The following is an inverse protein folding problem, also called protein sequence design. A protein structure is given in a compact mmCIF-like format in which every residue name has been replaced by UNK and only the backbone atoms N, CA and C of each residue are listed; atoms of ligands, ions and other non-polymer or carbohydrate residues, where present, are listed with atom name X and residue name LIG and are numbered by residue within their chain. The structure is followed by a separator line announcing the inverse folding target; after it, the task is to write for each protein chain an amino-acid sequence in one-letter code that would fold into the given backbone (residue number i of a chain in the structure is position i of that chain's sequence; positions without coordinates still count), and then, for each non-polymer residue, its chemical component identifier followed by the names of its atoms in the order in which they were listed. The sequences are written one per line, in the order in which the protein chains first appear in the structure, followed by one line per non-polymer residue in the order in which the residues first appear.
data_IF_333811939253
#
_entry.id   IF_333811939253
#
_cell.length_a   1.000
_cell.length_b   1.000
_cell.length_c   1.000
_cell.angle_alpha   90.00
_cell.angle_beta   90.00
_cell.angle_gamma   90.00
#
_symmetry.space_group_name_H-M   'P 1'
#
loop_
_entity.id
_entity.type
_entity.pdbx_description
1 polymer ?
#
# COMPACT_ATOMS: atom_id res chain seq x y z
N UNK A 1 14.58 34.37 -2.58
CA UNK A 1 13.69 33.27 -3.29
C UNK A 1 13.39 32.21 -1.55
N UNK A 2 12.25 32.61 -1.04
CA UNK A 2 11.37 31.68 -0.43
C UNK A 2 11.31 30.84 -0.83
N UNK A 3 11.22 29.34 -0.53
CA UNK A 3 10.94 28.10 -0.84
C UNK A 3 9.26 27.46 -0.10
N UNK A 4 8.48 28.00 -1.06
CA UNK A 4 7.09 27.46 -0.37
C UNK A 4 7.33 25.96 -0.11
N UNK A 5 7.28 26.04 1.42
CA UNK A 5 7.40 24.53 2.45
C UNK A 5 5.76 24.19 1.51
N UNK A 6 5.46 23.41 0.62
CA UNK A 6 4.29 22.45 0.62
C UNK A 6 4.40 22.17 1.79
N UNK A 7 2.95 21.84 2.47
CA UNK A 7 2.51 21.10 3.45
C UNK A 7 2.30 19.64 3.74
N UNK A 8 3.22 19.10 2.55
CA UNK A 8 3.78 17.37 2.77
C UNK A 8 4.07 16.81 4.09
N UNK A 9 3.12 15.84 4.48
CA UNK A 9 3.20 14.56 5.34
C UNK A 9 4.80 13.59 5.59
N UNK A 10 6.10 14.06 5.38
CA UNK A 10 7.09 13.01 5.62
C UNK A 10 6.72 11.95 5.81
N UNK A 11 6.72 10.58 4.82
CA UNK A 11 6.94 9.08 5.24
C UNK A 11 8.19 8.90 5.94
N UNK A 12 7.74 9.10 7.32
CA UNK A 12 9.14 8.75 8.41
C UNK A 12 9.70 7.41 8.49
N UNK A 13 8.58 6.62 7.69
CA UNK A 13 8.98 4.94 8.34
C UNK A 13 9.12 4.19 7.35
N UNK A 14 9.55 4.85 6.56
CA UNK A 14 9.90 4.54 4.58
C UNK A 14 10.99 4.34 4.93
N UNK A 15 11.94 2.88 4.51
CA UNK A 15 13.09 2.52 4.90
C UNK A 15 13.64 1.85 5.91
N UNK A 16 12.51 1.58 6.77
CA UNK A 16 12.55 0.97 8.36
C UNK A 16 11.26 -0.30 8.59
N UNK A 17 10.17 0.18 7.97
CA UNK A 17 8.78 -0.58 8.03
C UNK A 17 8.35 -1.29 6.82
N UNK A 18 9.13 -0.33 5.36
CA UNK A 18 8.73 -0.62 4.14
C UNK A 18 9.94 -0.10 3.53
N UNK A 19 10.10 -0.43 2.33
CA UNK A 19 11.38 -0.63 1.24
C UNK A 19 11.60 1.32 1.30
N UNK A 20 12.10 2.39 0.95
CA UNK A 20 12.19 3.31 0.56
C UNK A 20 12.15 3.49 -0.81
N UNK A 21 12.97 2.61 -1.47
CA UNK A 21 12.73 2.78 -3.08
C UNK A 21 11.42 2.35 -3.96
N UNK A 22 11.08 3.17 -4.26
CA UNK A 22 10.21 3.26 -4.87
C UNK A 22 9.47 1.78 -5.98
N UNK A 23 11.09 1.55 -7.00
CA UNK A 23 11.57 0.83 -7.92
C UNK A 23 10.47 -0.71 -6.95
N UNK A 24 11.44 -0.93 -5.60
CA UNK A 24 11.30 -2.01 -5.09
C UNK A 24 9.86 -2.24 -4.22
N UNK A 25 9.18 -0.91 -4.00
CA UNK A 25 8.10 -0.89 -3.35
C UNK A 25 7.01 -1.21 -4.07
N UNK A 26 6.89 -1.00 -5.39
CA UNK A 26 6.03 -1.36 -6.53
C UNK A 26 6.21 -2.68 -6.85
N UNK A 27 7.57 -3.29 -7.05
CA UNK A 27 7.40 -4.60 -6.94
C UNK A 27 6.89 -5.20 -6.36
N UNK A 28 7.05 -5.16 -5.11
CA UNK A 28 6.41 -6.12 -3.75
C UNK A 28 5.03 -5.69 -3.90
N UNK A 29 4.58 -4.91 -3.69
CA UNK A 29 3.16 -4.64 -3.98
C UNK A 29 2.37 -5.38 -5.34
N UNK A 30 2.69 -5.10 -6.07
CA UNK A 30 2.54 -6.07 -7.37
C UNK A 30 2.54 -7.72 -7.30
N UNK A 31 3.59 -7.94 -6.97
CA UNK A 31 3.87 -9.03 -6.63
C UNK A 31 2.88 -10.17 -5.70
N UNK A 32 2.38 -9.22 -4.17
CA UNK A 32 1.51 -9.64 -3.87
C UNK A 32 -0.02 -9.53 -4.13
N UNK A 33 -0.01 -8.01 -4.44
CA UNK A 33 -1.53 -8.23 -4.99
C UNK A 33 -2.03 -9.46 -6.63
N UNK A 34 -1.17 -9.75 -7.20
CA UNK A 34 -1.39 -10.39 -8.30
C UNK A 34 -1.29 -12.10 -8.09
N UNK A 35 -0.69 -12.44 -6.54
CA UNK A 35 -1.31 -13.47 -6.14
C UNK A 35 -2.63 -13.75 -5.48
N UNK A 36 -3.87 -12.75 -5.58
CA UNK A 36 -4.96 -12.43 -4.90
C UNK A 36 -5.81 -12.13 -5.70
N UNK A 37 -6.99 -13.03 -6.25
CA UNK A 37 -7.85 -12.99 -6.64
C UNK A 37 -9.12 -11.89 -5.89
N UNK A 38 -10.36 -11.25 -6.85
CA UNK A 38 -10.89 -10.66 -6.39
C UNK A 38 -12.11 -11.34 -6.54
N UNK A 39 -12.52 -11.75 -4.76
CA UNK A 39 -13.90 -12.29 -4.70
C UNK A 39 -14.83 -11.42 -3.77
N UNK A 40 -14.59 -10.46 -3.18
CA UNK A 40 -15.07 -9.44 -2.24
C UNK A 40 -15.54 -7.84 -2.59
N UNK A 41 -15.10 -7.61 -4.11
CA UNK A 41 -15.06 -6.42 -5.03
C UNK A 41 -16.69 -6.12 -5.12
N UNK A 42 -17.25 -4.48 -5.04
CA UNK A 42 -15.79 -3.75 -4.74
C UNK A 42 -16.26 -3.53 -3.41
N UNK A 43 -15.35 -3.63 -2.61
CA UNK A 43 -15.36 -3.50 -1.43
C UNK A 43 -15.23 -1.94 -1.11
N UNK A 44 -16.20 -1.32 -0.22
CA UNK A 44 -16.23 -0.07 0.69
C UNK A 44 -15.53 0.37 2.03
N UNK A 45 -14.81 -0.89 2.64
CA UNK A 45 -14.38 -1.08 3.62
C UNK A 45 -13.46 -1.96 3.38
N UNK A 46 -12.31 -1.86 4.46
CA UNK A 46 -11.51 -3.19 4.57
C UNK A 46 -10.90 -3.08 5.49
N UNK A 47 -10.68 -4.07 6.60
CA UNK A 47 -9.76 -4.57 7.80
C UNK A 47 -8.36 -4.92 7.13
N UNK A 48 -7.18 -4.00 7.61
CA UNK A 48 -6.21 -4.92 6.89
C UNK A 48 -4.74 -4.29 8.33
N UNK A 49 -3.59 -5.46 8.48
CA UNK A 49 -2.66 -4.94 9.43
C UNK A 49 -1.90 -4.28 9.04
N UNK A 50 -0.89 -2.90 10.21
CA UNK A 50 -0.47 -2.52 9.94
C UNK A 50 1.25 -2.69 10.25
N UNK A 51 1.89 -4.00 10.47
CA UNK A 51 3.05 -4.37 10.71
C UNK A 51 3.81 -3.53 9.51
N UNK A 52 5.27 -4.04 9.81
CA UNK A 52 6.33 -3.38 8.91
C UNK A 52 5.73 -4.83 7.69
N UNK A 53 5.98 -4.17 6.33
CA UNK A 53 5.25 -5.14 5.43
C UNK A 53 6.52 -6.08 4.36
N UNK A 54 7.22 -6.62 5.76
CA UNK A 54 8.33 -8.11 5.28
C UNK A 54 7.14 -8.90 5.95
N UNK A 55 6.25 -8.63 7.17
CA UNK A 55 5.88 -9.58 7.86
C UNK A 55 4.21 -9.45 7.29
N UNK A 56 3.34 -8.68 6.61
CA UNK A 56 2.10 -8.04 6.54
C UNK A 56 1.51 -7.96 5.26
N UNK A 57 2.80 -7.54 4.49
CA UNK A 57 2.29 -7.33 3.06
C UNK A 57 1.61 -7.93 2.39
N UNK A 58 1.71 -9.73 2.28
CA UNK A 58 1.49 -10.68 1.96
C UNK A 58 -0.14 -10.37 2.15
N UNK A 59 -0.52 -11.30 3.26
CA UNK A 59 -1.57 -10.39 4.17
C UNK A 59 -2.78 -9.22 3.69
N UNK A 60 -1.79 -8.32 3.83
CA UNK A 60 -2.78 -6.63 3.37
C UNK A 60 -3.38 -7.27 2.09
N UNK A 61 -2.33 -7.51 0.82
CA UNK A 61 -3.22 -8.17 -0.39
C UNK A 61 -4.59 -8.52 -0.50
N UNK A 62 -4.90 -9.50 0.44
CA UNK A 62 -6.06 -9.93 0.46
C UNK A 62 -7.26 -8.99 0.28
N UNK A 63 -7.14 -7.70 1.62
CA UNK A 63 -7.88 -6.71 1.64
C UNK A 63 -7.69 -5.56 0.52
N UNK A 64 -6.40 -5.28 0.29
CA UNK A 64 -6.63 -4.13 -0.99
C UNK A 64 -7.25 -4.74 -2.06
N UNK A 65 -6.72 -5.75 -2.22
CA UNK A 65 -6.96 -6.24 -3.92
C UNK A 65 -8.80 -6.10 -3.96
N UNK A 66 -9.61 -6.25 -3.19
CA UNK A 66 -11.03 -6.15 -3.53
C UNK A 66 -11.47 -4.56 -3.53
N UNK A 67 -10.86 -3.84 -3.64
CA UNK A 67 -11.02 -2.11 -3.60
C UNK A 67 -10.70 -1.97 -5.32
N UNK A 68 -11.81 -1.43 -5.68
CA UNK A 68 -12.09 -1.09 -7.31
C UNK A 68 -12.06 0.76 -7.14
N UNK A 69 -10.80 1.53 -7.01
CA UNK A 69 -10.60 3.11 -7.22
C UNK A 69 -11.63 3.57 -7.58
N UNK A 70 -12.05 3.03 -9.35
CA UNK A 70 -13.38 3.64 -10.41
C UNK A 70 -14.50 3.50 -9.74
N UNK A 71 -14.55 2.53 -9.09
CA UNK A 71 -16.49 2.50 -8.59
C UNK A 71 -16.99 3.22 -7.04
N UNK A 72 -16.34 4.62 -7.42
CA UNK A 72 -16.78 5.78 -6.70
C UNK A 72 -17.95 6.42 -7.26
#
# INVERSE_FOLDING_TARGET
MMQQSSMQRRATHAGSWYTSSVIQLNGQLESWLSMVDVSHGPAKAIISPHAGYQYCGACAAYAYKQIDPQST
#
